data_IF_041910104347
#
_entry.id   IF_041910104347
#
_cell.length_a   1.000
_cell.length_b   1.000
_cell.length_c   1.000
_cell.angle_alpha   90.00
_cell.angle_beta   90.00
_cell.angle_gamma   90.00
#
_symmetry.space_group_name_H-M   'P 1'
#
loop_
_entity.id
_entity.type
_entity.pdbx_description
1 polymer ?
#
# COMPACT_ATOMS: atom_id res chain seq x y z
N UNK A 1 -2.17 5.56 15.35
CA UNK A 1 -2.24 4.96 13.99
C UNK A 1 -0.94 5.61 13.96
N UNK A 2 -0.20 4.60 13.13
CA UNK A 2 1.11 4.11 12.50
C UNK A 2 1.19 5.42 11.32
N UNK A 3 2.27 5.37 11.05
CA UNK A 3 2.41 6.46 9.82
C UNK A 3 1.88 5.86 8.48
N UNK A 4 2.13 4.94 8.23
CA UNK A 4 1.29 3.98 7.19
C UNK A 4 0.02 3.90 7.16
N UNK A 5 -0.50 3.97 8.59
CA UNK A 5 -2.07 3.62 8.44
C UNK A 5 -2.12 5.73 7.72
N UNK A 6 -2.03 6.37 8.21
CA UNK A 6 -2.18 7.53 8.13
C UNK A 6 -2.11 8.09 6.81
N UNK A 7 -0.92 7.36 5.94
CA UNK A 7 -0.52 7.38 5.06
C UNK A 7 -1.85 7.13 3.61
N UNK A 8 -1.84 5.62 4.20
CA UNK A 8 -3.18 5.35 3.64
C UNK A 8 -4.70 5.71 3.52
N UNK A 9 -5.10 6.27 4.80
CA UNK A 9 -6.16 7.23 4.65
C UNK A 9 -5.97 8.65 3.82
N UNK A 10 -4.82 9.27 3.89
CA UNK A 10 -4.45 10.94 3.33
C UNK A 10 -4.52 10.37 1.81
N UNK A 11 -4.31 9.58 1.21
CA UNK A 11 -4.03 9.10 -0.33
C UNK A 11 -5.45 8.29 -0.84
N UNK A 12 -6.32 7.75 0.60
CA UNK A 12 -7.47 7.24 0.20
C UNK A 12 -7.45 5.49 0.02
N UNK A 13 -6.39 5.14 0.36
CA UNK A 13 -5.74 3.70 -0.27
C UNK A 13 -6.56 3.04 0.49
N UNK A 14 -7.09 3.24 2.12
CA UNK A 14 -7.50 2.50 3.18
C UNK A 14 -8.12 1.77 2.90
N UNK A 15 -9.45 2.22 2.05
CA UNK A 15 -10.65 0.82 1.37
C UNK A 15 -9.86 -0.38 1.09
N UNK A 16 -8.96 -0.29 0.20
CA UNK A 16 -8.47 -1.70 -0.73
C UNK A 16 -6.88 -1.73 -0.44
N UNK A 17 -6.17 -1.04 0.40
CA UNK A 17 -4.90 -1.52 0.92
C UNK A 17 -4.67 -1.72 2.36
N UNK A 18 -3.91 -2.37 2.82
CA UNK A 18 -3.91 -2.45 4.13
C UNK A 18 -2.05 -2.89 4.61
N UNK A 19 -1.63 -2.20 5.38
CA UNK A 19 -0.12 -2.41 5.76
C UNK A 19 0.12 -3.27 7.04
N UNK A 20 0.62 -4.50 6.22
CA UNK A 20 1.12 -5.86 7.02
C UNK A 20 2.44 -5.41 7.54
N UNK A 21 3.22 -5.21 8.14
CA UNK A 21 4.44 -5.11 8.56
C UNK A 21 5.28 -6.87 8.44
N UNK A 22 5.97 -7.13 7.63
CA UNK A 22 6.43 -8.46 7.36
C UNK A 22 8.01 -8.42 7.67
N UNK A 23 8.73 -9.06 8.83
CA UNK A 23 9.85 -9.23 9.67
C UNK A 23 10.51 -8.17 9.06
N UNK A 24 10.05 -6.61 9.35
CA UNK A 24 10.94 -5.00 9.57
C UNK A 24 10.74 -4.44 8.46
N UNK A 25 9.99 -5.37 6.98
CA UNK A 25 9.87 -4.92 5.85
C UNK A 25 8.04 -4.18 5.96
N UNK A 26 8.36 -2.84 5.16
CA UNK A 26 7.32 -2.20 4.68
C UNK A 26 6.07 -3.33 3.83
N UNK A 27 5.37 -3.93 4.18
CA UNK A 27 5.06 -4.46 3.20
C UNK A 27 3.11 -4.18 3.30
N UNK A 28 2.95 -3.69 2.28
CA UNK A 28 1.64 -3.13 1.87
C UNK A 28 0.60 -4.65 1.01
N UNK A 29 -0.54 -4.82 1.30
CA UNK A 29 -1.14 -5.82 0.61
C UNK A 29 -2.47 -4.92 -0.36
N UNK A 30 -2.70 -5.19 -1.49
CA UNK A 30 -3.62 -4.45 -2.20
C UNK A 30 -4.24 -5.39 -2.49
N UNK A 31 -5.98 -5.51 -2.28
CA UNK A 31 -7.05 -6.60 -2.21
C UNK A 31 -7.22 -6.24 -3.87
N UNK A 32 -7.40 -7.29 -4.94
CA UNK A 32 -7.42 -6.90 -5.95
C UNK A 32 -9.27 -6.28 -6.76
N UNK A 33 -9.90 -6.47 -5.56
CA UNK A 33 -11.47 -6.10 -5.58
C UNK A 33 -11.50 -4.61 -5.98
N UNK A 34 -10.99 -3.70 -6.24
CA UNK A 34 -10.57 -2.80 -7.01
C UNK A 34 -10.09 -3.41 -8.14
N UNK A 35 -9.81 -1.93 -9.72
CA UNK A 35 -9.53 -2.07 -10.91
C UNK A 35 -8.30 -1.92 -10.97
N UNK A 36 -7.63 -2.58 -12.24
CA UNK A 36 -5.93 -2.69 -12.14
C UNK A 36 -5.33 -1.18 -12.73
N UNK A 37 -6.61 -0.02 -12.81
CA UNK A 37 -5.69 1.26 -12.75
C UNK A 37 -5.66 1.74 -11.61
N UNK A 38 -6.56 1.25 -9.98
CA UNK A 38 -6.33 1.83 -9.29
C UNK A 38 -5.23 1.06 -8.03
N UNK A 39 -5.26 -0.19 -8.68
CA UNK A 39 -3.61 -1.04 -7.97
C UNK A 39 -2.44 -0.65 -8.60
N UNK A 40 -2.96 0.27 -9.94
CA UNK A 40 -1.22 0.77 -10.49
C UNK A 40 -1.32 1.95 -9.70
N UNK A 41 -1.90 2.49 -9.44
CA UNK A 41 -2.17 4.31 -8.75
C UNK A 41 -1.14 3.65 -7.37
N UNK A 42 -1.99 3.37 -7.10
CA UNK A 42 -1.76 2.66 -5.11
C UNK A 42 0.17 2.02 -5.32
N UNK A 43 0.10 1.26 -6.68
CA UNK A 43 1.93 0.54 -6.63
C UNK A 43 2.59 2.13 -6.48
N UNK A 44 2.51 2.69 -7.56
CA UNK A 44 2.84 3.88 -8.05
C UNK A 44 3.42 5.06 -6.60
N UNK A 45 2.28 5.42 -6.18
CA UNK A 45 1.91 5.87 -4.90
C UNK A 45 2.85 5.59 -3.59
N UNK A 46 2.74 4.06 -3.39
CA UNK A 46 3.83 3.50 -2.10
C UNK A 46 5.22 2.99 -2.63
N UNK A 47 5.55 3.26 -3.83
CA UNK A 47 6.68 2.99 -4.46
C UNK A 47 7.49 4.55 -3.87
N UNK A 48 6.43 5.53 -4.69
CA UNK A 48 7.08 6.97 -4.09
C UNK A 48 7.42 7.64 -3.31
N UNK A 49 6.86 6.97 -1.94
CA UNK A 49 6.84 7.16 -0.64
C UNK A 49 7.49 6.22 0.25
N UNK A 50 7.70 5.06 -0.26
CA UNK A 50 8.40 4.37 0.89
C UNK A 50 9.92 3.45 0.04
N UNK A 51 9.72 3.83 -1.53
CA UNK A 51 10.90 3.44 -2.57
C UNK A 51 11.12 2.27 -2.56
N UNK A 52 12.42 1.37 -2.78
CA UNK A 52 12.65 -0.06 -3.17
C UNK A 52 12.52 -0.95 -2.17
N UNK A 53 12.05 -0.55 -1.02
CA UNK A 53 12.20 -0.69 0.49
C UNK A 53 10.12 -1.78 0.70
N UNK A 54 10.04 -1.49 -0.06
CA UNK A 54 8.26 -1.56 0.21
C UNK A 54 7.74 -2.92 -0.33
N UNK A 55 7.50 -3.96 0.23
CA UNK A 55 7.25 -5.06 -0.40
C UNK A 55 5.50 -5.08 -0.78
N UNK A 56 4.97 -4.90 -1.56
CA UNK A 56 3.69 -4.47 -2.47
C UNK A 56 2.88 -6.49 -2.76
N UNK A 57 2.26 -6.87 -2.18
CA UNK A 57 1.56 -8.03 -2.25
C UNK A 57 0.09 -7.85 -2.83
N UNK A 58 -0.07 -8.43 -4.08
CA UNK A 58 -1.73 -8.40 -4.32
C UNK A 58 -1.96 -9.73 -3.93
N UNK A 59 -3.15 -9.59 -3.59
CA UNK A 59 -3.97 -10.38 -2.89
C UNK A 59 -5.60 -10.56 -3.36
#
# INVERSE_FOLDING_TARGET
MTTEQTFLITYGLHNFVSHAPDAGRNAFVIRRHEGADMVRHATSLIQGSYGNGADIRLV
#
